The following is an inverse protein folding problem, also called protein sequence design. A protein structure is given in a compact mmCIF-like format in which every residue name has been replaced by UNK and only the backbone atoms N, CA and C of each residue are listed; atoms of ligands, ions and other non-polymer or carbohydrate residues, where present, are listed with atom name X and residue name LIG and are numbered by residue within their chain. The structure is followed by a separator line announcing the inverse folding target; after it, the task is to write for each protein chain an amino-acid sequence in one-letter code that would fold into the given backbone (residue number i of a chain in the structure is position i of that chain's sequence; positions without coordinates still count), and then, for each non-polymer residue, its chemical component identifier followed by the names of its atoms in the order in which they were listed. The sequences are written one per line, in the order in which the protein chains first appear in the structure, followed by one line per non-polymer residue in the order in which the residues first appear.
data_IF_910443882507
#
_entry.id   IF_910443882507
#
_cell.length_a   1.000
_cell.length_b   1.000
_cell.length_c   1.000
_cell.angle_alpha   90.00
_cell.angle_beta   90.00
_cell.angle_gamma   90.00
#
_symmetry.space_group_name_H-M   'P 1'
#
loop_
_entity.id
_entity.type
_entity.pdbx_description
1 polymer ?
#
# COMPACT_ATOMS: atom_id res chain seq x y z
N UNK A 1 13.95 -7.80 47.21
CA UNK A 1 13.76 -6.53 46.64
C UNK A 1 14.27 -6.93 45.57
N UNK A 2 13.60 -6.45 44.59
CA UNK A 2 14.01 -6.69 42.93
C UNK A 2 14.26 -5.34 42.33
N UNK A 3 16.13 -5.00 42.60
CA UNK A 3 16.39 -4.14 41.65
C UNK A 3 15.97 -3.56 40.79
N UNK A 4 15.04 -3.07 39.94
CA UNK A 4 14.54 -2.22 38.68
C UNK A 4 15.69 -1.72 38.09
N UNK A 5 16.75 -2.62 37.05
CA UNK A 5 17.79 -1.63 36.66
C UNK A 5 17.62 -1.05 35.42
N UNK A 6 17.19 0.42 35.75
CA UNK A 6 16.93 1.30 34.89
C UNK A 6 17.74 1.05 33.82
N UNK A 7 17.28 0.53 33.06
CA UNK A 7 17.84 0.67 31.44
C UNK A 7 17.65 1.91 31.15
N UNK A 8 19.30 2.95 30.96
CA UNK A 8 19.43 4.15 30.55
C UNK A 8 18.74 4.35 29.12
N UNK A 9 17.67 5.34 28.99
CA UNK A 9 17.11 5.51 27.63
C UNK A 9 18.25 5.88 26.39
N UNK A 10 18.36 4.69 25.79
CA UNK A 10 19.69 5.09 24.58
C UNK A 10 18.90 6.12 23.79
N UNK A 11 20.12 7.56 23.83
CA UNK A 11 19.87 8.60 22.29
C UNK A 11 19.21 7.77 21.07
N UNK A 12 18.12 7.77 21.21
CA UNK A 12 17.49 7.30 19.48
C UNK A 12 18.13 8.60 18.76
N UNK A 13 18.68 9.39 18.34
CA UNK A 13 19.24 10.00 17.75
C UNK A 13 20.82 9.66 17.84
N UNK A 14 21.57 9.14 18.18
CA UNK A 14 22.74 8.60 18.57
C UNK A 14 22.32 7.20 17.96
N UNK A 15 21.60 6.16 18.37
CA UNK A 15 21.43 4.98 17.88
C UNK A 15 20.95 4.89 16.32
N UNK A 16 20.24 5.87 15.68
CA UNK A 16 19.63 5.87 14.89
C UNK A 16 21.14 6.32 13.63
N UNK A 17 21.91 7.25 14.17
CA UNK A 17 23.39 7.46 13.70
C UNK A 17 24.35 6.51 13.09
N UNK A 18 24.44 5.56 14.76
CA UNK A 18 25.44 4.43 14.08
C UNK A 18 24.79 3.22 13.31
N UNK A 19 23.31 3.26 13.34
CA UNK A 19 23.06 2.41 12.44
C UNK A 19 22.99 3.27 10.99
N UNK A 20 22.95 4.00 10.50
CA UNK A 20 22.84 4.46 9.37
C UNK A 20 23.97 4.96 8.72
N UNK A 21 25.01 5.49 9.75
CA UNK A 21 26.80 5.67 9.37
C UNK A 21 27.28 4.37 9.27
N UNK A 22 26.94 3.32 9.92
CA UNK A 22 27.68 1.82 9.47
C UNK A 22 26.72 0.91 8.61
N UNK A 23 25.81 1.20 7.88
CA UNK A 23 25.52 0.33 6.92
C UNK A 23 25.97 0.50 5.55
N UNK A 24 26.23 -0.24 5.01
CA UNK A 24 26.71 -0.69 3.63
C UNK A 24 25.83 -0.88 2.08
N UNK A 25 25.00 -1.86 2.99
CA UNK A 25 24.22 -2.88 2.17
C UNK A 25 22.88 -2.70 2.63
N UNK A 26 22.21 -1.33 2.16
CA UNK A 26 20.78 -1.54 2.84
C UNK A 26 19.63 -2.12 2.04
N UNK A 27 18.76 -2.41 2.57
CA UNK A 27 17.59 -3.09 1.88
C UNK A 27 16.53 -1.58 1.95
N UNK A 28 16.27 -1.09 1.22
CA UNK A 28 14.85 0.13 1.21
C UNK A 28 13.35 -0.58 0.75
N UNK A 29 12.94 -0.38 1.97
CA UNK A 29 11.43 -1.29 1.81
C UNK A 29 10.30 0.11 1.19
N UNK A 30 10.02 0.70 0.13
CA UNK A 30 8.58 1.28 0.11
C UNK A 30 7.47 0.68 0.58
N UNK A 31 6.84 1.15 1.81
CA UNK A 31 5.56 0.50 2.52
C UNK A 31 4.51 0.30 1.31
N UNK A 32 4.23 1.39 0.47
CA UNK A 32 3.37 1.12 -0.32
C UNK A 32 3.51 0.96 -1.65
N UNK A 33 3.29 1.72 -2.72
CA UNK A 33 2.95 1.45 -3.76
C UNK A 33 4.28 1.99 -4.82
N UNK A 34 4.21 2.06 -5.89
CA UNK A 34 5.11 2.26 -6.92
C UNK A 34 5.76 3.55 -6.79
N UNK A 35 5.32 4.71 -6.39
CA UNK A 35 5.58 5.85 -6.24
C UNK A 35 6.38 6.14 -4.82
N UNK A 36 6.29 5.06 -3.94
CA UNK A 36 6.60 5.30 -2.94
C UNK A 36 8.16 4.80 -3.32
N UNK A 37 8.34 3.99 -3.84
CA UNK A 37 9.47 3.16 -4.35
C UNK A 37 10.55 4.86 -4.59
N UNK A 38 9.82 5.51 -5.89
CA UNK A 38 10.77 6.59 -5.80
C UNK A 38 10.76 8.28 -4.48
N UNK A 39 9.58 8.07 -3.83
CA UNK A 39 9.29 8.53 -2.56
C UNK A 39 11.04 8.60 -1.64
N UNK A 40 11.03 7.24 -1.21
CA UNK A 40 11.64 6.88 -1.03
C UNK A 40 12.89 7.61 -0.85
N UNK A 41 13.56 7.78 -2.25
CA UNK A 41 14.73 8.65 -2.05
C UNK A 41 14.76 9.84 -1.21
N UNK A 42 14.03 10.41 -1.33
CA UNK A 42 13.65 11.77 -0.90
C UNK A 42 14.06 11.42 0.65
N UNK A 43 13.86 10.65 1.66
CA UNK A 43 14.26 10.26 2.60
C UNK A 43 15.75 9.90 2.36
N UNK A 44 16.36 9.00 1.92
CA UNK A 44 17.48 8.95 1.53
C UNK A 44 18.49 9.67 1.41
N UNK A 45 18.15 10.60 0.71
CA UNK A 45 19.33 11.79 0.49
C UNK A 45 19.36 12.85 1.87
N UNK A 46 17.86 13.10 2.43
CA UNK A 46 18.18 13.47 3.85
C UNK A 46 19.37 13.02 5.06
N UNK A 47 18.80 11.57 4.95
CA UNK A 47 20.17 10.74 5.76
C UNK A 47 21.13 10.91 5.33
N UNK A 48 21.34 10.80 4.36
CA UNK A 48 22.91 10.88 3.70
C UNK A 48 23.65 12.25 4.09
N UNK A 49 23.40 13.43 4.61
CA UNK A 49 23.25 14.79 5.10
C UNK A 49 23.41 14.53 6.53
N UNK A 50 22.29 14.11 7.00
CA UNK A 50 21.80 14.54 8.77
C UNK A 50 22.55 13.07 9.39
N UNK A 51 22.53 12.25 8.51
CA UNK A 51 22.78 10.68 9.74
C UNK A 51 24.18 9.79 8.77
N UNK A 52 24.75 10.64 7.99
CA UNK A 52 26.01 9.88 7.20
C UNK A 52 25.79 8.51 6.68
N UNK A 53 24.36 8.61 6.57
CA UNK A 53 23.79 7.48 5.45
C UNK A 53 24.69 7.60 4.16
N UNK A 54 25.96 6.58 3.62
CA UNK A 54 26.66 6.50 2.73
C UNK A 54 26.96 5.02 2.38
N UNK A 55 25.72 4.36 1.45
CA UNK A 55 25.72 2.93 1.63
C UNK A 55 26.74 2.49 0.12
N UNK A 56 27.48 1.63 -0.06
CA UNK A 56 28.22 1.26 -1.10
C UNK A 56 27.35 1.10 -2.73
N UNK A 57 25.96 0.50 -2.41
CA UNK A 57 25.47 0.16 -2.91
C UNK A 57 23.56 0.30 -2.54
N UNK A 58 22.58 0.38 -2.89
CA UNK A 58 21.11 -0.07 -2.58
C UNK A 58 20.13 -0.68 -3.37
N UNK A 59 19.41 -1.78 -2.52
CA UNK A 59 18.62 -2.44 -3.14
C UNK A 59 17.10 -1.60 -2.50
N UNK A 60 16.30 -1.50 -3.59
CA UNK A 60 14.79 -0.69 -2.87
C UNK A 60 13.57 -1.81 -3.48
N UNK A 61 12.97 -2.28 -2.46
CA UNK A 61 11.80 -3.08 -2.90
C UNK A 61 10.18 -2.37 -2.11
N UNK A 62 9.55 -2.81 -2.75
CA UNK A 62 8.28 -2.35 -2.54
C UNK A 62 6.88 -3.89 -3.01
N UNK A 63 5.48 -3.39 -2.60
CA UNK A 63 4.83 -4.27 -2.73
C UNK A 63 4.10 -4.42 -3.96
N UNK A 64 4.20 -5.54 -4.50
CA UNK A 64 3.59 -5.99 -5.90
C UNK A 64 2.04 -6.18 -5.52
N UNK A 65 1.14 -5.73 -5.85
CA UNK A 65 -0.60 -5.51 -5.70
C UNK A 65 -1.08 -6.64 -6.13
N UNK A 66 -1.58 -7.56 -6.10
CA UNK A 66 -2.24 -9.04 -6.68
C UNK A 66 -3.63 -8.81 -7.16
N UNK A 67 -3.69 -7.07 -7.38
CA UNK A 67 -4.86 -6.84 -8.71
C UNK A 67 -4.06 -6.37 -9.52
N UNK A 68 -2.63 -6.45 -9.98
CA UNK A 68 -1.57 -6.34 -10.78
C UNK A 68 -0.84 -7.44 -11.30
N UNK A 69 -1.03 -7.46 -12.80
CA UNK A 69 -0.40 -8.93 -12.97
C UNK A 69 1.26 -8.49 -13.39
N UNK A 70 2.48 -8.35 -13.33
CA UNK A 70 3.44 -8.35 -13.83
C UNK A 70 3.73 -9.33 -14.49
N UNK A 71 4.64 -8.90 -15.98
CA UNK A 71 4.87 -9.62 -16.97
C UNK A 71 6.49 -9.64 -17.35
N UNK A 72 6.91 -10.58 -17.88
CA UNK A 72 8.79 -10.40 -17.91
C UNK A 72 9.64 -9.73 -16.87
N UNK A 73 9.13 -10.14 -15.31
CA UNK A 73 9.73 -10.24 -14.67
C UNK A 73 11.33 -10.67 -14.63
N UNK A 74 12.37 -10.96 -13.82
CA UNK A 74 13.16 -11.45 -13.67
C UNK A 74 13.31 -12.01 -12.22
N UNK A 75 12.84 -13.58 -12.53
CA UNK A 75 12.82 -14.28 -11.06
C UNK A 75 14.59 -14.13 -10.40
N UNK A 76 13.69 -13.75 -8.92
CA UNK A 76 15.07 -14.16 -8.27
C UNK A 76 14.67 -15.58 -7.44
N UNK A 77 15.67 -16.29 -7.32
CA UNK A 77 15.32 -17.31 -6.09
C UNK A 77 14.37 -17.75 -4.57
N UNK A 78 13.83 -16.78 -4.67
CA UNK A 78 13.42 -16.48 -3.54
C UNK A 78 11.99 -16.41 -4.23
N UNK A 79 10.64 -16.98 -3.21
CA UNK A 79 9.27 -17.35 -3.69
C UNK A 79 8.58 -15.81 -3.27
N UNK A 80 7.85 -14.84 -4.49
CA UNK A 80 7.54 -13.94 -4.00
C UNK A 80 7.92 -13.03 -5.07
N UNK A 81 9.56 -12.82 -4.75
CA UNK A 81 10.19 -11.93 -4.78
C UNK A 81 10.82 -11.87 -6.52
N UNK A 82 10.39 -10.44 -7.28
CA UNK A 82 10.37 -10.21 -8.78
C UNK A 82 11.87 -9.75 -8.53
N UNK A 83 12.41 -9.32 -9.37
CA UNK A 83 13.84 -8.40 -10.31
C UNK A 83 13.07 -7.37 -11.37
N UNK A 84 12.83 -6.42 -11.51
CA UNK A 84 12.05 -5.70 -12.70
C UNK A 84 13.19 -4.90 -13.36
N UNK A 85 13.45 -5.35 -14.38
CA UNK A 85 13.66 -5.61 -15.38
C UNK A 85 13.24 -4.00 -16.94
N UNK A 86 14.39 -3.77 -17.77
CA UNK A 86 13.68 -2.65 -19.04
C UNK A 86 12.67 -4.03 -19.48
N UNK A 87 12.73 -4.82 -19.78
CA UNK A 87 11.31 -5.34 -20.22
C UNK A 87 10.53 -5.68 -20.26
N UNK A 88 10.72 -5.68 -18.30
CA UNK A 88 9.47 -5.67 -17.46
C UNK A 88 7.92 -4.63 -17.74
N UNK A 89 7.06 -5.41 -17.78
CA UNK A 89 5.27 -4.73 -18.12
C UNK A 89 4.44 -5.34 -16.91
N UNK A 90 3.23 -4.33 -16.81
CA UNK A 90 2.91 -4.74 -16.26
C UNK A 90 0.78 -4.39 -16.60
N UNK A 91 0.02 -5.15 -15.98
CA UNK A 91 -1.25 -4.73 -16.89
C UNK A 91 -2.17 -4.97 -15.59
N UNK A 92 -3.35 -4.07 -15.62
CA UNK A 92 -4.50 -3.71 -14.47
C UNK A 92 -5.83 -4.06 -15.73
N UNK A 93 -6.71 -5.72 -14.73
CA UNK A 93 -7.84 -6.00 -15.88
C UNK A 93 -7.32 -6.22 -17.36
N UNK A 94 -6.41 -6.54 -17.61
CA UNK A 94 -5.92 -7.35 -19.05
C UNK A 94 -5.27 -5.48 -19.96
N UNK A 95 -5.35 -4.52 -19.83
CA UNK A 95 -4.69 -3.61 -20.03
C UNK A 95 -3.64 -3.35 -19.42
N UNK A 96 -2.18 -4.25 -20.86
CA UNK A 96 -0.52 -3.22 -20.60
C UNK A 96 -0.38 -1.92 -20.29
N UNK A 97 0.71 -2.35 -19.35
CA UNK A 97 1.58 -1.10 -19.38
C UNK A 97 2.94 -1.16 -19.27
N UNK A 98 3.71 -0.36 -20.19
CA UNK A 98 5.10 -0.48 -20.43
C UNK A 98 5.99 1.03 -19.46
N UNK A 99 5.59 1.53 -19.20
CA UNK A 99 5.28 2.54 -18.37
C UNK A 99 5.23 2.83 -17.25
N UNK A 100 5.71 2.51 -15.89
CA UNK A 100 5.70 3.01 -14.53
C UNK A 100 6.70 3.23 -13.36
N UNK A 101 6.30 3.54 -12.36
CA UNK A 101 7.11 4.53 -11.71
C UNK A 101 8.59 3.69 -11.07
N UNK A 102 8.12 2.52 -10.98
CA UNK A 102 9.20 1.46 -10.52
C UNK A 102 10.43 0.92 -11.65
N UNK A 103 9.91 0.87 -13.01
CA UNK A 103 10.68 0.33 -14.10
C UNK A 103 11.25 1.66 -14.52
N UNK A 104 10.91 3.31 -14.22
CA UNK A 104 11.57 4.40 -14.29
C UNK A 104 12.66 4.40 -12.77
N UNK A 105 12.25 3.99 -12.14
CA UNK A 105 13.45 3.74 -11.06
C UNK A 105 14.41 3.03 -12.00
N UNK A 106 13.98 1.79 -11.96
CA UNK A 106 15.24 0.67 -13.03
C UNK A 106 16.15 1.72 -13.79
N UNK A 107 15.43 2.31 -14.97
CA UNK A 107 16.49 2.69 -16.25
C UNK A 107 17.33 3.94 -15.95
N UNK A 108 16.40 5.26 -14.56
CA UNK A 108 17.60 5.97 -14.37
C UNK A 108 17.69 5.92 -12.99
N UNK A 109 18.09 4.80 -12.43
CA UNK A 109 18.46 4.62 -10.58
C UNK A 109 19.63 4.29 -10.96
N UNK A 110 20.41 4.38 -11.53
CA UNK A 110 22.20 4.02 -11.06
C UNK A 110 22.91 5.63 -11.13
N UNK A 111 22.37 6.34 -11.05
CA UNK A 111 22.50 7.91 -10.08
C UNK A 111 22.59 8.06 -9.10
N UNK A 112 21.41 6.76 -8.17
CA UNK A 112 21.44 6.65 -6.72
C UNK A 112 21.72 6.11 -6.21
N UNK A 113 22.67 5.14 -6.39
CA UNK A 113 23.65 4.29 -6.44
C UNK A 113 22.74 2.57 -6.44
N UNK A 114 21.74 2.41 -7.03
CA UNK A 114 20.50 1.47 -7.10
C UNK A 114 21.17 0.22 -7.73
N UNK A 115 21.40 -0.74 -7.32
CA UNK A 115 21.90 -1.99 -7.80
C UNK A 115 20.51 -2.62 -8.27
N UNK A 116 19.56 -2.45 -7.39
CA UNK A 116 18.47 -3.93 -7.83
C UNK A 116 17.06 -2.65 -7.18
N UNK A 117 16.01 -3.09 -8.41
CA UNK A 117 14.93 -3.05 -8.31
C UNK A 117 13.61 -3.92 -7.92
N UNK A 118 12.95 -4.25 -6.73
CA UNK A 118 12.64 -5.60 -6.55
C UNK A 118 10.94 -5.22 -6.03
N UNK A 119 10.25 -5.98 -6.72
CA UNK A 119 8.62 -6.40 -6.06
C UNK A 119 8.51 -7.18 -5.32
N UNK A 120 8.20 -7.57 -3.88
CA UNK A 120 7.22 -8.60 -3.44
C UNK A 120 5.82 -8.98 -3.59
N UNK A 121 5.44 -9.90 -4.20
CA UNK A 121 4.13 -10.34 -4.25
C UNK A 121 3.24 -10.21 -3.25
N UNK A 122 2.00 -9.73 -3.44
CA UNK A 122 0.57 -9.76 -2.42
C UNK A 122 0.01 -10.92 -2.52
N UNK A 123 0.20 -11.89 -3.91
CA UNK A 123 -0.94 -12.86 -4.36
C UNK A 123 -0.63 -14.21 -2.84
N UNK A 124 -0.12 -14.32 -1.97
CA UNK A 124 0.35 -14.91 -1.07
C UNK A 124 0.72 -14.54 0.62
N UNK A 125 -0.05 -15.42 1.24
CA UNK A 125 -0.05 -14.86 2.84
C UNK A 125 1.26 -14.07 3.69
N UNK A 126 0.73 -13.04 4.07
CA UNK A 126 1.44 -11.99 5.20
C UNK A 126 2.95 -12.67 5.90
N UNK A 127 2.87 -14.26 6.03
CA UNK A 127 3.29 -15.22 6.63
C UNK A 127 4.54 -15.35 5.81
N UNK A 128 4.20 -16.05 4.04
CA UNK A 128 5.30 -16.12 3.45
C UNK A 128 5.75 -14.84 2.72
N UNK A 129 5.34 -13.81 2.68
CA UNK A 129 6.12 -12.18 2.43
C UNK A 129 7.20 -12.42 3.43
N UNK A 130 6.62 -12.32 4.86
CA UNK A 130 8.05 -12.50 5.90
C UNK A 130 8.86 -13.35 5.84
N UNK A 131 8.63 -14.51 5.48
CA UNK A 131 9.74 -15.62 5.12
C UNK A 131 10.35 -15.08 3.75
N UNK A 132 9.64 -14.73 3.33
CA UNK A 132 10.49 -14.67 1.83
C UNK A 132 12.01 -12.85 1.87
N UNK A 133 11.29 -12.37 2.70
CA UNK A 133 11.83 -11.32 3.07
C UNK A 133 12.83 -11.42 4.40
N UNK A 134 12.78 -12.59 5.36
CA UNK A 134 13.73 -12.68 5.75
C UNK A 134 14.69 -13.75 5.22
N UNK A 135 14.71 -14.68 4.21
CA UNK A 135 15.19 -15.15 3.12
C UNK A 135 16.33 -14.08 2.22
N UNK A 136 15.64 -13.74 1.86
CA UNK A 136 16.47 -12.56 0.91
C UNK A 136 17.12 -11.63 1.79
N UNK A 137 16.79 -11.05 3.09
CA UNK A 137 18.11 -10.37 4.24
C UNK A 137 19.21 -10.96 4.40
N UNK A 138 18.94 -12.15 4.73
CA UNK A 138 19.91 -13.13 5.31
C UNK A 138 20.39 -13.78 4.08
N UNK A 139 20.40 -13.96 2.69
CA UNK A 139 21.52 -14.13 1.91
C UNK A 139 21.85 -13.73 1.21
N UNK A 140 20.98 -11.92 1.05
CA UNK A 140 21.86 -10.95 0.25
C UNK A 140 23.06 -10.68 1.58
N UNK A 141 22.81 -10.76 3.15
CA UNK A 141 23.72 -10.08 3.71
C UNK A 141 23.10 -8.30 3.67
N UNK A 142 21.97 -8.18 3.40
CA UNK A 142 21.54 -6.59 4.00
C UNK A 142 22.22 -6.13 5.46
N UNK A 143 22.57 -5.29 5.36
CA UNK A 143 22.78 -4.99 7.31
C UNK A 143 22.22 -3.61 8.00
N UNK A 144 20.89 -3.28 6.83
CA UNK A 144 19.92 -2.66 7.71
C UNK A 144 18.63 -2.65 6.57
N UNK A 145 17.25 -2.57 7.26
CA UNK A 145 16.27 -2.61 6.42
C UNK A 145 16.06 -1.02 6.67
N UNK A 146 16.39 0.00 5.96
CA UNK A 146 15.01 1.78 6.01
C UNK A 146 13.92 1.21 5.13
N UNK A 147 13.17 1.36 6.02
CA UNK A 147 11.36 1.10 6.01
C UNK A 147 10.66 2.36 5.66
N UNK A 148 10.08 2.79 4.54
CA UNK A 148 10.05 4.14 4.12
C UNK A 148 8.15 4.22 3.77
N UNK A 149 7.37 4.81 4.70
CA UNK A 149 5.75 5.30 4.47
C UNK A 149 6.08 6.68 4.41
N UNK A 150 5.02 6.81 2.65
CA UNK A 150 4.85 8.19 2.38
C UNK A 150 3.34 8.56 2.55
N UNK A 151 2.69 9.19 3.51
CA UNK A 151 1.43 9.55 3.57
C UNK A 151 1.15 9.30 5.08
N UNK A 152 1.55 8.01 5.98
CA UNK A 152 1.21 8.08 7.41
C UNK A 152 0.59 6.87 7.69
N UNK A 153 -0.03 6.29 6.77
CA UNK A 153 -1.30 5.30 7.17
C UNK A 153 -1.07 4.26 7.78
N UNK A 154 0.73 3.80 7.71
CA UNK A 154 1.64 3.00 8.01
C UNK A 154 1.48 3.38 9.72
N UNK A 155 0.72 4.24 10.42
CA UNK A 155 0.54 4.91 11.43
C UNK A 155 -0.45 5.07 12.07
N UNK A 156 -1.75 4.75 11.11
CA UNK A 156 -3.16 4.72 11.41
C UNK A 156 -3.95 4.50 12.85
N UNK A 157 -3.97 4.90 13.42
CA UNK A 157 -4.98 4.97 14.49
C UNK A 157 -6.04 3.86 14.53
N UNK A 158 -6.54 3.25 15.39
CA UNK A 158 -7.78 2.28 15.18
C UNK A 158 -9.38 3.26 15.04
N UNK A 159 -9.13 4.50 15.43
CA UNK A 159 -10.40 5.78 14.99
C UNK A 159 -10.51 6.15 13.97
N UNK A 160 -9.21 6.31 13.18
CA UNK A 160 -9.06 6.78 11.56
C UNK A 160 -9.69 5.61 10.46
N UNK A 161 -10.85 6.10 10.25
CA UNK A 161 -11.77 5.12 9.08
C UNK A 161 -11.42 6.17 7.80
N UNK A 162 -10.73 7.22 7.41
CA UNK A 162 -10.30 7.94 6.82
C UNK A 162 -9.35 7.51 5.67
N UNK A 163 -8.54 6.26 5.73
CA UNK A 163 -7.26 6.00 5.53
C UNK A 163 -8.34 5.32 3.96
N UNK A 164 -7.67 5.51 2.39
CA UNK A 164 -8.03 5.12 1.38
C UNK A 164 -7.24 3.79 0.66
N UNK A 165 -6.06 3.49 1.19
CA UNK A 165 -5.58 2.55 0.43
C UNK A 165 -4.34 1.71 1.94
N UNK A 166 -5.28 1.17 2.98
CA UNK A 166 -4.49 0.68 3.57
C UNK A 166 -4.02 -0.76 3.95
N UNK A 167 -4.53 -1.49 2.36
CA UNK A 167 -4.06 -2.74 2.17
C UNK A 167 -2.40 -3.04 2.09
N UNK A 168 -1.96 -1.98 1.70
CA UNK A 168 -0.35 -2.74 1.74
C UNK A 168 0.31 -2.43 3.14
N UNK A 169 0.13 -1.55 3.08
CA UNK A 169 0.78 -0.96 4.35
C UNK A 169 0.30 -2.01 5.34
N UNK A 170 -1.14 -2.54 5.59
CA UNK A 170 -1.22 -3.54 6.47
C UNK A 170 -0.09 -5.18 6.59
N UNK A 171 -0.31 -5.50 5.29
CA UNK A 171 0.63 -6.48 4.86
C UNK A 171 2.18 -6.13 4.79
N UNK A 172 2.52 -4.90 4.41
CA UNK A 172 4.09 -4.78 5.06
C UNK A 172 4.20 -4.04 6.51
N UNK A 173 3.28 -3.72 7.09
CA UNK A 173 3.61 -3.46 8.90
C UNK A 173 3.23 -4.67 9.52
N UNK A 174 2.96 -6.22 9.46
CA UNK A 174 2.86 -7.15 9.86
C UNK A 174 3.74 -8.10 9.41
N UNK A 175 4.30 -7.92 8.08
CA UNK A 175 5.55 -8.72 8.14
C UNK A 175 7.04 -7.98 8.66
N UNK A 176 7.10 -6.44 8.62
CA UNK A 176 8.06 -5.71 9.20
C UNK A 176 8.37 -6.35 10.61
N UNK A 177 7.10 -6.49 11.57
CA UNK A 177 6.83 -6.45 13.12
C UNK A 177 7.32 -7.99 13.23
N UNK A 178 6.85 -8.61 12.34
CA UNK A 178 7.49 -10.18 12.36
C UNK A 178 9.20 -10.35 11.93
N UNK A 179 9.47 -10.10 11.10
CA UNK A 179 11.08 -9.74 10.98
C UNK A 179 12.23 -8.90 11.68
N UNK A 180 11.37 -7.61 12.69
CA UNK A 180 12.18 -7.31 13.95
C UNK A 180 12.05 -8.23 14.68
N UNK A 181 11.12 -9.13 14.99
CA UNK A 181 11.49 -9.64 16.48
C UNK A 181 12.31 -11.12 15.91
N UNK A 182 12.19 -11.15 14.56
CA UNK A 182 13.16 -12.64 14.51
C UNK A 182 14.82 -12.75 13.77
N UNK A 183 14.78 -11.00 13.26
CA UNK A 183 16.27 -11.00 12.79
C UNK A 183 16.85 -9.96 13.56
N UNK A 184 18.15 -10.08 13.63
CA UNK A 184 19.55 -9.31 14.35
C UNK A 184 19.41 -7.69 13.34
N UNK A 185 18.93 -7.81 12.22
CA UNK A 185 19.77 -6.54 11.15
C UNK A 185 18.99 -5.44 11.69
N UNK A 186 20.01 -4.56 12.09
CA UNK A 186 18.97 -3.35 12.42
C UNK A 186 17.86 -2.39 11.69
N UNK A 187 17.16 -1.81 12.13
CA UNK A 187 16.00 -1.17 11.75
C UNK A 187 15.88 0.35 11.59
N UNK A 188 15.60 0.99 10.27
CA UNK A 188 15.35 2.30 10.72
C UNK A 188 13.77 2.15 10.32
N UNK A 189 13.06 2.99 10.64
CA UNK A 189 11.82 3.30 10.02
C UNK A 189 11.24 4.66 9.96
N UNK A 190 11.15 5.05 8.72
CA UNK A 190 10.62 6.85 8.21
C UNK A 190 9.63 6.78 7.92
N UNK A 191 8.72 8.00 7.99
CA UNK A 191 7.58 8.27 8.09
C UNK A 191 7.70 9.78 7.58
N UNK A 192 6.77 10.35 6.31
CA UNK A 192 7.31 12.03 5.74
C UNK A 192 5.83 12.08 4.96
N UNK A 193 6.09 13.01 4.57
CA UNK A 193 4.96 13.46 3.48
C UNK A 193 3.37 13.59 3.59
N UNK A 194 3.39 13.77 5.36
CA UNK A 194 2.24 13.00 6.15
C UNK A 194 1.22 13.89 6.19
N UNK A 195 -0.52 12.81 5.48
CA UNK A 195 -1.11 13.46 5.20
C UNK A 195 -1.51 13.86 3.61
N UNK A 196 -0.22 13.96 2.78
CA UNK A 196 -0.32 14.75 1.65
C UNK A 196 -0.91 13.45 0.70
N UNK A 197 -1.31 12.48 0.97
CA UNK A 197 -2.29 11.12 0.15
C UNK A 197 -3.50 11.87 0.25
N UNK A 198 -3.95 12.82 1.22
CA UNK A 198 -5.10 12.89 1.65
C UNK A 198 -6.39 11.91 2.38
N UNK A 199 -6.27 11.91 3.45
CA UNK A 199 -6.07 10.05 4.26
C UNK A 199 -6.31 10.89 5.38
N UNK A 200 -5.73 10.97 6.34
CA UNK A 200 -5.56 10.97 7.43
C UNK A 200 -5.76 12.09 8.42
N UNK A 201 -6.70 12.81 8.96
CA UNK A 201 -6.74 14.14 9.83
C UNK A 201 -5.60 14.83 10.97
N UNK A 202 -5.62 15.66 10.67
CA UNK A 202 -4.76 16.64 11.38
C UNK A 202 -4.52 15.46 12.80
N UNK A 203 -5.71 15.54 13.78
CA UNK A 203 -5.95 15.41 15.00
C UNK A 203 -5.89 13.68 15.31
N UNK A 204 -5.58 12.75 14.24
CA UNK A 204 -5.66 11.75 13.99
C UNK A 204 -3.99 11.24 13.99
N UNK A 205 -3.45 12.18 12.71
CA UNK A 205 -2.27 12.36 13.05
C UNK A 205 -1.28 12.71 14.10
N UNK A 206 -1.80 13.33 14.84
CA UNK A 206 -1.38 13.86 15.77
C UNK A 206 -1.24 12.39 16.88
N UNK A 207 -2.39 12.17 17.02
CA UNK A 207 -2.60 10.71 18.18
C UNK A 207 -2.33 9.82 17.41
N UNK A 208 -1.86 9.69 16.27
CA UNK A 208 -0.72 8.64 15.87
C UNK A 208 0.93 8.50 16.50
N UNK A 209 1.06 10.36 15.89
CA UNK A 209 2.46 10.24 16.29
C UNK A 209 3.11 10.55 17.78
N UNK A 210 1.74 10.16 18.67
CA UNK A 210 2.05 10.68 20.19
C UNK A 210 1.69 8.87 20.60
N UNK A 211 1.51 7.89 20.19
CA UNK A 211 2.02 6.71 20.24
C UNK A 211 3.40 6.11 20.18
N UNK A 212 3.88 6.97 19.14
CA UNK A 212 5.71 6.30 19.21
C UNK A 212 6.48 7.12 20.32
N UNK A 213 6.36 6.31 21.22
CA UNK A 213 7.13 6.40 22.44
C UNK A 213 8.96 7.43 22.07
N UNK A 214 9.73 7.08 21.26
CA UNK A 214 11.01 7.31 21.02
C UNK A 214 10.90 7.90 19.63
N UNK A 215 10.80 8.51 18.81
CA UNK A 215 10.65 9.23 17.73
C UNK A 215 11.69 10.32 17.43
N UNK A 216 12.58 10.70 16.49
CA UNK A 216 13.33 11.46 15.76
C UNK A 216 12.42 12.39 14.92
N UNK A 217 12.18 13.86 15.05
CA UNK A 217 11.15 14.52 14.42
C UNK A 217 12.30 15.55 13.97
N UNK A 218 11.91 16.23 12.68
CA UNK A 218 12.80 16.93 11.68
C UNK A 218 12.22 17.32 10.67
N UNK A 219 12.68 18.65 9.63
CA UNK A 219 12.63 18.80 8.76
C UNK A 219 13.06 18.91 7.69
N UNK A 220 13.27 17.97 6.21
CA UNK A 220 13.92 18.24 4.94
C UNK A 220 14.22 19.52 4.87
N UNK A 221 15.51 19.76 4.49
CA UNK A 221 16.38 20.74 3.92
C UNK A 221 15.72 20.24 2.41
N UNK A 222 15.13 21.63 1.82
CA UNK A 222 15.50 21.87 0.31
C UNK A 222 15.99 21.55 -0.33
N UNK A 223 17.44 21.86 -0.21
CA UNK A 223 18.92 21.87 -1.03
C UNK A 223 19.26 20.38 -1.33
N UNK A 224 18.44 19.19 0.06
CA UNK A 224 18.93 17.72 0.08
C UNK A 224 18.19 16.69 -0.83
N UNK A 225 16.74 17.01 -1.50
CA UNK A 225 16.38 16.60 -2.06
C UNK A 225 15.73 17.09 -3.09
N UNK A 226 16.37 18.56 -3.68
CA UNK A 226 16.14 19.05 -4.89
C UNK A 226 16.63 18.21 -6.21
N UNK A 227 17.61 17.14 -6.46
CA UNK A 227 17.77 16.56 -7.11
C UNK A 227 16.70 15.56 -7.73
N UNK A 228 16.15 14.55 -6.66
CA UNK A 228 14.86 13.90 -6.05
C UNK A 228 13.63 14.68 -7.39
N UNK A 229 13.66 16.00 -6.80
CA UNK A 229 12.10 16.44 -7.11
C UNK A 229 12.48 16.69 -8.97
N UNK A 230 13.81 17.22 -8.89
CA UNK A 230 13.78 17.24 -10.18
C UNK A 230 14.13 15.71 -11.34
N UNK A 231 14.10 14.42 -11.05
CA UNK A 231 14.16 13.31 -11.32
C UNK A 231 12.61 12.98 -11.44
N UNK A 232 11.70 13.50 -10.35
CA UNK A 232 10.32 13.03 -10.17
C UNK A 232 9.81 13.73 -11.58
N UNK A 233 10.19 15.08 -11.47
CA UNK A 233 9.18 16.20 -12.59
C UNK A 233 9.50 15.57 -13.89
N UNK A 234 10.93 15.69 -14.08
CA UNK A 234 11.30 15.13 -15.56
C UNK A 234 10.76 13.80 -15.95
N UNK A 235 11.07 12.78 -15.27
CA UNK A 235 10.73 11.25 -15.54
C UNK A 235 9.35 10.69 -15.08
N UNK A 236 8.90 10.79 -13.59
CA UNK A 236 8.23 9.98 -13.15
C UNK A 236 6.48 10.72 -13.51
N UNK A 237 6.56 11.90 -12.99
CA UNK A 237 5.61 12.83 -13.00
C UNK A 237 4.48 12.53 -14.71
N UNK A 238 5.46 12.86 -15.33
CA UNK A 238 4.87 12.29 -17.03
C UNK A 238 4.49 11.01 -17.08
N UNK A 239 4.70 10.12 -16.66
CA UNK A 239 4.15 8.63 -16.81
C UNK A 239 3.16 8.48 -15.77
N UNK A 240 3.29 8.99 -14.59
CA UNK A 240 2.16 8.04 -13.30
C UNK A 240 2.36 9.72 -12.25
N UNK A 241 1.93 10.79 -12.57
CA UNK A 241 1.58 11.90 -11.56
C UNK A 241 1.13 10.99 -10.25
N UNK A 242 1.82 11.46 -9.48
CA UNK A 242 1.14 11.11 -7.68
C UNK A 242 0.98 12.21 -7.37
N UNK A 243 -0.30 12.72 -6.79
CA UNK A 243 -0.35 13.67 -5.88
C UNK A 243 0.25 13.42 -4.43
N UNK A 244 0.23 12.16 -3.91
CA UNK A 244 1.28 12.25 -2.55
C UNK A 244 2.33 12.99 -3.01
N UNK A 245 3.32 12.05 -4.12
CA UNK A 245 4.70 12.76 -4.06
C UNK A 245 4.90 14.05 -4.39
N UNK A 246 3.95 14.44 -5.33
CA UNK A 246 3.90 16.35 -6.20
C UNK A 246 3.87 17.30 -4.42
N UNK A 247 2.34 16.58 -3.67
CA UNK A 247 2.18 17.60 -2.68
C UNK A 247 3.09 17.41 -1.94
N UNK A 248 4.13 16.25 -1.13
CA UNK A 248 5.64 16.18 -0.75
C UNK A 248 6.55 17.08 -1.02
N UNK A 249 6.90 16.79 -2.19
CA UNK A 249 7.43 17.76 -2.78
C UNK A 249 7.76 18.86 -2.71
N UNK A 250 6.01 19.66 -3.38
CA UNK A 250 5.94 20.73 -2.99
C UNK A 250 6.12 21.52 -1.39
N UNK A 251 5.92 20.78 -0.55
CA UNK A 251 5.69 21.05 1.15
C UNK A 251 7.25 21.46 1.31
N UNK A 252 8.18 20.57 0.74
CA UNK A 252 9.62 19.95 1.28
C UNK A 252 10.41 21.42 0.45
N UNK A 253 9.68 21.98 -0.83
CA UNK A 253 10.58 22.87 -1.75
C UNK A 253 9.36 24.28 -1.61
N UNK A 254 8.98 24.37 -0.79
CA UNK A 254 7.73 25.94 0.02
C UNK A 254 7.18 26.14 -1.48
N UNK A 255 6.68 25.33 -2.35
CA UNK A 255 6.04 25.33 -3.52
C UNK A 255 5.05 25.44 -3.11
N UNK A 256 4.11 26.75 -3.23
CA UNK A 256 2.38 26.48 -3.12
C UNK A 256 1.39 25.32 -3.94
N UNK A 257 0.74 24.80 -3.36
CA UNK A 257 -0.44 24.27 -3.48
C UNK A 257 -1.71 24.26 -2.59
N UNK A 258 -2.72 23.99 -3.13
CA UNK A 258 -4.36 24.42 -2.31
C UNK A 258 -4.36 23.87 -1.16
N UNK A 259 -4.82 24.83 0.06
CA UNK A 259 -5.37 24.16 1.41
C UNK A 259 -6.64 24.30 1.72
N UNK A 260 -7.62 24.08 1.35
CA UNK A 260 -7.81 22.89 1.33
C UNK A 260 -7.84 22.04 0.07
N UNK A 261 -7.15 21.34 -0.48
CA UNK A 261 -6.40 20.58 -1.30
C UNK A 261 -8.06 19.62 -1.70
N UNK A 262 -8.43 19.20 -3.31
CA UNK A 262 -9.72 18.77 -3.23
C UNK A 262 -8.83 17.13 -3.84
N UNK A 263 -9.62 16.22 -2.92
CA UNK A 263 -9.04 14.87 -3.32
C UNK A 263 -10.19 14.16 -3.93
N UNK A 264 -10.32 13.25 -4.19
CA UNK A 264 -11.15 12.10 -5.23
C UNK A 264 -11.41 10.60 -4.73
N UNK A 265 -12.50 10.03 -4.27
CA UNK A 265 -12.38 8.84 -4.31
C UNK A 265 -12.91 8.60 -5.93
N UNK A 266 -12.82 7.05 -6.21
CA UNK A 266 -12.72 6.16 -7.50
C UNK A 266 -13.44 5.21 -7.47
N UNK A 267 -14.43 4.83 -8.43
CA UNK A 267 -14.74 3.11 -8.56
C UNK A 267 -14.98 3.48 -10.17
N UNK A 268 -14.42 2.38 -10.37
CA UNK A 268 -14.63 1.87 -11.96
C UNK A 268 -15.51 0.84 -12.10
N UNK A 269 -16.71 0.47 -13.06
CA UNK A 269 -17.17 -0.69 -13.39
C UNK A 269 -17.72 -0.73 -14.79
N UNK A 270 -17.40 -2.12 -15.08
CA UNK A 270 -17.73 -2.08 -16.99
C UNK A 270 -19.10 -3.00 -16.98
N UNK A 271 -20.05 -2.62 -17.50
CA UNK A 271 -21.56 -2.81 -17.72
C UNK A 271 -21.47 -3.93 -18.72
N UNK A 272 -20.65 -3.56 -19.75
CA UNK A 272 -21.00 -4.90 -21.13
C UNK A 272 -19.47 -4.94 -21.63
N UNK A 273 -19.29 -6.81 -21.65
CA UNK A 273 -18.06 -7.31 -22.45
C UNK A 273 -17.31 -6.00 -23.53
N UNK A 274 -16.53 -5.63 -23.18
CA UNK A 274 -15.48 -4.75 -24.82
C UNK A 274 -16.12 -3.28 -24.25
N UNK A 275 -16.88 -2.78 -23.86
CA UNK A 275 -17.08 -1.23 -22.99
C UNK A 275 -16.35 -0.47 -22.55
N UNK A 276 -15.81 0.58 -22.60
CA UNK A 276 -15.48 1.22 -21.43
C UNK A 276 -15.76 0.93 -20.18
N UNK A 277 -14.78 1.15 -18.59
CA UNK A 277 -15.29 1.06 -17.64
C UNK A 277 -16.30 2.65 -17.51
N UNK A 278 -17.40 2.54 -17.13
CA UNK A 278 -17.68 3.83 -15.81
C UNK A 278 -17.10 4.15 -14.81
N UNK A 279 -17.08 5.41 -14.26
CA UNK A 279 -15.99 5.56 -13.68
C UNK A 279 -16.96 6.94 -13.11
N UNK A 280 -16.86 6.74 -11.38
CA UNK A 280 -17.28 7.22 -10.60
C UNK A 280 -16.42 8.31 -9.65
N UNK A 281 -16.48 9.67 -9.20
CA UNK A 281 -15.82 10.35 -8.49
C UNK A 281 -16.74 10.78 -7.69
N UNK A 282 -16.05 10.85 -6.48
CA UNK A 282 -16.43 11.67 -5.97
C UNK A 282 -15.60 12.71 -4.98
N UNK A 283 -15.75 13.73 -5.00
CA UNK A 283 -14.78 14.75 -4.65
C UNK A 283 -14.26 15.24 -3.03
N UNK A 284 -14.00 15.62 -2.41
CA UNK A 284 -13.75 15.90 -0.67
C UNK A 284 -12.51 16.75 -0.69
N UNK A 285 -13.18 17.17 0.35
CA UNK A 285 -11.73 19.13 0.63
C UNK A 285 -10.90 17.86 1.76
N UNK A 286 -9.87 18.36 1.91
CA UNK A 286 -8.81 17.73 2.49
C UNK A 286 -7.95 19.07 3.21
N UNK A 287 -8.32 19.04 4.54
CA UNK A 287 -7.51 20.48 5.40
C UNK A 287 -6.03 20.31 5.31
N UNK A 288 -5.07 20.67 5.14
CA UNK A 288 -3.88 20.62 5.90
C UNK A 288 -2.79 20.99 6.88
N UNK A 289 -2.36 20.69 7.77
CA UNK A 289 -1.60 21.61 9.27
C UNK A 289 -0.47 21.63 8.87
N UNK A 290 0.12 23.06 8.40
CA UNK A 290 1.39 23.56 7.80
C UNK A 290 2.65 23.24 8.67
N UNK A 291 2.35 22.33 9.83
CA UNK A 291 3.30 22.05 11.05
C UNK A 291 3.73 21.21 10.61
N UNK A 292 2.92 20.25 9.74
CA UNK A 292 3.53 18.74 9.30
C UNK A 292 4.45 18.96 7.98
N UNK A 293 4.42 20.08 7.25
CA UNK A 293 4.80 20.07 5.96
C UNK A 293 6.37 20.08 5.91
N UNK A 294 6.80 19.15 5.53
CA UNK A 294 8.29 18.56 5.14
C UNK A 294 8.66 18.08 6.38
N UNK A 295 8.43 17.86 7.06
CA UNK A 295 8.36 17.22 8.63
C UNK A 295 8.50 15.28 8.48
N UNK A 296 9.43 14.87 8.72
CA UNK A 296 9.84 13.25 8.94
C UNK A 296 9.81 13.05 10.24
N UNK A 297 9.74 11.65 10.35
CA UNK A 297 9.78 11.42 11.70
C UNK A 297 10.57 9.58 11.13
N UNK A 298 11.73 9.55 12.28
CA UNK A 298 12.85 8.37 12.34
C UNK A 298 12.25 7.22 14.22
N UNK A 299 12.16 6.20 13.71
CA UNK A 299 12.22 5.57 14.36
C UNK A 299 12.72 3.96 14.11
N UNK A 300 12.93 3.52 15.44
CA UNK A 300 13.87 1.99 15.45
C UNK A 300 12.83 0.83 16.23
N UNK A 301 11.49 0.92 16.26
CA UNK A 301 10.69 -0.20 16.74
C UNK A 301 9.53 0.12 16.37
N UNK A 302 8.81 -0.67 15.69
CA UNK A 302 7.40 -1.53 15.80
C UNK A 302 6.68 -1.58 17.06
N UNK A 303 6.97 -1.80 18.34
CA UNK A 303 6.34 -2.84 18.88
C UNK A 303 5.19 -1.87 19.57
N UNK A 304 5.06 -0.25 19.91
CA UNK A 304 4.34 0.56 19.93
C UNK A 304 3.00 0.81 18.37
N UNK A 305 3.89 0.27 17.93
CA UNK A 305 2.27 0.84 16.32
C UNK A 305 1.27 -0.19 16.16
N UNK A 306 -0.13 0.20 16.90
CA UNK A 306 -1.13 -0.69 16.58
C UNK A 306 -1.98 -0.08 15.51
N UNK A 307 -1.83 -0.98 14.77
CA UNK A 307 -2.42 -0.10 12.68
C UNK A 307 -3.64 -1.03 13.09
N UNK A 308 -5.12 -0.50 13.00
CA UNK A 308 -6.26 -1.40 12.92
C UNK A 308 -5.94 -2.43 11.76
N UNK A 309 -5.63 -2.15 10.62
CA UNK A 309 -5.72 -2.49 9.59
C UNK A 309 -4.64 -3.99 8.98
N UNK A 310 -3.69 -3.94 10.07
CA UNK A 310 -2.48 -4.58 10.11
C UNK A 310 -2.92 -6.26 10.55
N UNK A 311 -3.31 -6.67 9.86
CA UNK A 311 -3.98 -7.64 10.03
C UNK A 311 -3.24 -8.99 9.24
N UNK A 312 -2.52 -10.08 9.83
CA UNK A 312 -2.31 -11.33 9.55
C UNK A 312 -3.68 -12.01 8.48
N UNK A 313 -3.01 -12.17 7.47
CA UNK A 313 -4.20 -12.91 6.18
C UNK A 313 -3.43 -13.82 4.99
N UNK A 314 -4.33 -14.50 4.51
CA UNK A 314 -3.86 -15.51 2.98
C UNK A 314 -3.63 -15.04 1.96
N UNK A 315 -4.63 -13.79 1.87
CA UNK A 315 -4.16 -12.83 0.33
C UNK A 315 -5.09 -11.99 0.50
N UNK A 316 -5.61 -11.36 -0.40
CA UNK A 316 -6.25 -10.28 -0.56
C UNK A 316 -7.76 -10.17 -0.26
N UNK A 317 -8.13 -11.29 -0.51
CA UNK A 317 -9.78 -11.60 -0.34
C UNK A 317 -9.77 -11.65 1.34
N UNK A 318 -9.03 -12.33 1.78
CA UNK A 318 -8.83 -12.97 3.65
C UNK A 318 -8.88 -11.10 4.34
N UNK A 319 -7.81 -10.91 3.73
CA UNK A 319 -8.07 -9.35 4.47
C UNK A 319 -8.90 -8.35 4.15
N UNK A 320 -9.73 -8.48 2.80
CA UNK A 320 -10.58 -7.12 2.43
C UNK A 320 -11.91 -7.77 3.62
N UNK A 321 -12.16 -9.24 3.76
CA UNK A 321 -13.47 -9.52 4.58
C UNK A 321 -13.19 -9.23 5.99
N UNK A 322 -11.84 -9.81 6.81
CA UNK A 322 -11.47 -9.18 7.99
C UNK A 322 -11.71 -7.68 8.40
N UNK A 323 -11.04 -6.87 7.14
CA UNK A 323 -11.51 -5.15 7.67
C UNK A 323 -12.93 -4.35 7.29
N UNK A 324 -13.42 -5.26 6.19
CA UNK A 324 -14.40 -4.58 5.83
C UNK A 324 -15.85 -4.62 6.92
N UNK A 325 -16.67 -3.63 7.46
CA UNK A 325 -17.57 -3.35 7.97
C UNK A 325 -18.76 -2.54 7.50
N UNK A 326 -20.09 -2.82 7.77
CA UNK A 326 -20.98 -1.86 7.56
C UNK A 326 -21.02 -0.18 8.13
N UNK A 327 -19.84 -0.16 9.07
CA UNK A 327 -19.81 1.47 9.77
C UNK A 327 -18.73 2.13 9.16
N UNK A 328 -17.51 1.09 8.89
CA UNK A 328 -16.21 1.81 8.00
C UNK A 328 -16.44 1.66 6.23
N UNK A 329 -16.66 0.58 6.00
CA UNK A 329 -16.60 0.52 4.51
C UNK A 329 -15.75 1.42 4.10
N UNK A 330 -14.30 0.55 4.27
CA UNK A 330 -13.13 1.39 4.59
C UNK A 330 -12.61 1.55 2.85
N UNK A 331 -12.02 2.82 2.35
CA UNK A 331 -11.59 2.60 1.04
C UNK A 331 -10.21 1.68 0.99
N UNK A 332 -10.06 0.95 -0.37
CA UNK A 332 -9.45 -0.32 -0.15
C UNK A 332 -8.73 0.04 -1.96
N UNK A 333 -7.63 -0.93 -2.03
CA UNK A 333 -6.91 -1.16 -3.05
C UNK A 333 -7.69 -1.86 -4.25
N UNK A 334 -8.38 -2.70 -3.54
CA UNK A 334 -9.49 -3.56 -3.99
C UNK A 334 -11.03 -2.93 -4.11
N UNK A 335 -11.31 -2.49 -4.12
CA UNK A 335 -12.68 -1.52 -4.33
C UNK A 335 -12.68 -0.83 -5.55
N UNK A 336 -13.79 -1.39 -6.64
CA UNK A 336 -13.88 -1.38 -7.83
C UNK A 336 -12.99 -1.82 -8.65
N UNK A 337 -12.03 -2.96 -8.26
CA UNK A 337 -11.20 -3.89 -9.01
C UNK A 337 -11.92 -5.37 -9.24
N UNK A 338 -11.57 -6.28 -9.84
CA UNK A 338 -11.48 -7.42 -10.35
C UNK A 338 -10.29 -7.99 -10.40
N UNK A 339 -10.26 -9.57 -9.20
CA UNK A 339 -9.64 -10.88 -9.56
C UNK A 339 -10.11 -11.53 -10.84
N UNK A 340 -9.39 -11.31 -12.48
CA UNK A 340 -9.81 -12.48 -13.52
C UNK A 340 -9.99 -13.88 -13.12
N UNK A 341 -9.30 -14.49 -12.27
CA UNK A 341 -8.52 -15.88 -12.24
C UNK A 341 -8.67 -15.87 -10.45
N UNK A 342 -10.39 -16.13 -9.99
CA UNK A 342 -9.71 -15.73 -8.54
C UNK A 342 -9.32 -17.53 -8.01
N UNK A 343 -9.09 -18.64 -9.01
CA UNK A 343 -8.21 -19.84 -8.84
C UNK A 343 -6.95 -19.40 -8.26
N UNK A 344 -6.37 -18.74 -8.82
CA UNK A 344 -4.90 -18.21 -8.38
C UNK A 344 -4.71 -17.66 -7.24
N UNK A 345 -5.77 -17.16 -6.67
CA UNK A 345 -5.38 -15.97 -5.11
C UNK A 345 -6.18 -17.42 -4.08
N UNK A 346 -7.08 -18.37 -4.37
CA UNK A 346 -7.60 -19.10 -3.28
C UNK A 346 -7.23 -20.48 -3.73
N UNK A 347 -6.42 -20.71 -4.52
CA UNK A 347 -5.45 -21.90 -4.93
C UNK A 347 -6.41 -23.33 -5.48
N UNK A 348 -7.71 -22.59 -6.21
CA UNK A 348 -8.59 -23.98 -6.34
C UNK A 348 -8.85 -24.34 -7.71
N UNK A 349 -8.55 -25.27 -8.51
CA UNK A 349 -8.45 -25.43 -10.08
C UNK A 349 -9.71 -25.10 -10.47
N UNK A 350 -11.05 -25.43 -9.67
CA UNK A 350 -12.23 -25.64 -10.37
C UNK A 350 -12.75 -24.15 -10.48
N UNK A 351 -11.86 -23.28 -9.63
CA UNK A 351 -12.28 -21.66 -9.96
C UNK A 351 -12.14 -21.10 -11.32
N UNK A 352 -11.03 -22.01 -12.47
CA UNK A 352 -10.11 -21.12 -12.90
C UNK A 352 -10.93 -20.64 -14.01
N UNK A 353 -10.24 -19.57 -14.61
CA UNK A 353 -10.96 -18.44 -15.27
C UNK A 353 -11.84 -17.42 -14.62
N UNK A 354 -12.36 -17.71 -13.14
CA UNK A 354 -13.41 -17.56 -12.63
C UNK A 354 -13.16 -16.25 -12.17
N UNK A 355 -13.87 -15.03 -12.47
CA UNK A 355 -13.81 -13.57 -12.19
C UNK A 355 -14.55 -13.12 -10.62
N UNK A 356 -14.08 -12.40 -10.27
CA UNK A 356 -14.85 -12.06 -8.20
C UNK A 356 -14.38 -10.09 -8.70
N UNK A 357 -15.56 -9.64 -8.76
CA UNK A 357 -15.17 -8.03 -8.94
C UNK A 357 -15.72 -7.62 -7.26
N UNK A 358 -15.32 -6.88 -6.87
CA UNK A 358 -15.10 -5.69 -5.24
C UNK A 358 -15.76 -4.25 -5.32
N UNK A 359 -17.55 -5.20 -5.80
CA UNK A 359 -18.38 -3.94 -5.92
C UNK A 359 -18.59 -3.54 -4.60
N UNK A 360 -17.85 -2.54 -3.57
CA UNK A 360 -17.86 -1.99 -2.31
C UNK A 360 -17.66 -0.73 -2.48
N UNK A 361 -18.26 0.32 -2.95
CA UNK A 361 -18.20 1.24 -2.73
C UNK A 361 -18.01 1.82 -1.29
N UNK A 362 -16.96 2.57 -1.24
CA UNK A 362 -16.65 3.49 0.31
C UNK A 362 -17.26 4.30 0.87
N UNK A 363 -17.83 4.41 1.92
CA UNK A 363 -18.77 5.57 2.66
C UNK A 363 -18.12 7.40 1.96
N UNK A 364 -17.19 7.08 1.40
CA UNK A 364 -16.66 8.71 0.78
C UNK A 364 -17.87 8.68 -0.27
N UNK A 365 -18.69 7.85 -0.95
CA UNK A 365 -19.68 7.86 -1.96
C UNK A 365 -20.79 8.13 -1.65
N UNK A 366 -21.64 8.98 -1.72
CA UNK A 366 -23.44 9.69 -1.46
C UNK A 366 -24.02 8.54 -1.78
N UNK A 367 -25.51 8.53 -1.44
CA UNK A 367 -26.82 7.42 -1.31
C UNK A 367 -26.88 7.02 -2.52
N UNK A 368 -26.93 8.34 -3.50
CA UNK A 368 -27.11 7.97 -5.27
C UNK A 368 -26.54 7.99 -6.24
N UNK A 369 -24.87 8.32 -5.68
CA UNK A 369 -24.01 7.42 -6.42
C UNK A 369 -24.08 6.18 -6.19
N UNK A 370 -23.76 5.89 -4.88
CA UNK A 370 -23.86 4.58 -4.32
C UNK A 370 -25.22 3.76 -5.12
N UNK A 371 -26.09 4.18 -5.15
CA UNK A 371 -27.35 3.15 -6.12
C UNK A 371 -27.30 3.48 -7.13
N UNK A 372 -26.63 4.14 -7.76
CA UNK A 372 -26.27 4.32 -9.35
C UNK A 372 -25.11 3.18 -9.68
N UNK A 373 -23.96 3.36 -8.96
CA UNK A 373 -22.77 2.52 -8.90
C UNK A 373 -23.54 0.34 -8.98
N UNK A 374 -24.57 0.47 -7.45
CA UNK A 374 -25.40 -0.78 -7.38
C UNK A 374 -25.95 -0.99 -8.89
N UNK A 375 -26.84 -0.40 -9.96
CA UNK A 375 -27.52 -0.71 -10.60
C UNK A 375 -26.36 -0.79 -11.82
N UNK A 376 -25.32 -0.45 -11.94
CA UNK A 376 -24.43 -0.64 -13.16
C UNK A 376 -23.35 -1.87 -12.78
N UNK A 377 -23.13 -2.32 -11.28
CA UNK A 377 -22.63 -3.78 -11.14
C UNK A 377 -23.83 -5.23 -11.71
N UNK A 378 -24.92 -5.01 -11.12
CA UNK A 378 -25.96 -5.54 -11.24
C UNK A 378 -26.37 -5.85 -12.82
N UNK A 379 -26.06 -4.59 -13.57
CA UNK A 379 -25.78 -5.10 -15.00
C UNK A 379 -25.13 -6.01 -15.60
N UNK A 380 -23.21 -5.54 -14.70
CA UNK A 380 -21.79 -6.34 -15.22
C UNK A 380 -22.28 -7.68 -15.01
N UNK A 381 -22.68 -8.08 -13.78
CA UNK A 381 -22.89 -9.47 -13.24
C UNK A 381 -24.33 -10.35 -14.48
N UNK A 382 -25.41 -9.27 -14.96
CA UNK A 382 -26.36 -10.11 -15.96
C UNK A 382 -25.93 -9.97 -17.30
N UNK A 383 -24.70 -9.38 -17.31
CA UNK A 383 -24.21 -9.22 -18.87
C UNK A 383 -22.89 -10.13 -18.76
N UNK A 384 -22.62 -10.97 -17.80
CA UNK A 384 -21.57 -11.74 -17.39
C UNK A 384 -20.40 -11.06 -17.93
N UNK A 385 -19.87 -9.95 -17.66
CA UNK A 385 -18.52 -9.42 -17.32
C UNK A 385 -17.81 -9.63 -16.42
N UNK A 386 -18.12 -10.26 -15.18
CA UNK A 386 -17.70 -10.55 -14.20
C UNK A 386 -18.67 -11.62 -13.75
N UNK A 387 -18.30 -13.33 -13.19
CA UNK A 387 -18.58 -14.41 -12.84
C UNK A 387 -19.59 -13.56 -11.60
N UNK A 388 -19.21 -13.60 -10.28
CA UNK A 388 -19.19 -12.91 -8.88
C UNK A 388 -19.19 -11.43 -8.72
N UNK A 389 -19.69 -11.02 -8.01
CA UNK A 389 -19.16 -9.58 -7.03
C UNK A 389 -19.36 -9.87 -5.50
N UNK A 390 -18.42 -9.45 -4.48
CA UNK A 390 -18.57 -9.15 -3.21
C UNK A 390 -19.44 -7.45 -3.26
N UNK A 391 -20.60 -7.49 -2.54
CA UNK A 391 -21.55 -6.38 -2.19
C UNK A 391 -21.52 -6.12 -0.68
N UNK A 392 -21.50 -5.10 0.09
CA UNK A 392 -22.30 -4.68 0.95
C UNK A 392 -24.19 -4.83 1.34
N UNK A 393 -23.89 -5.87 2.34
CA UNK A 393 -25.45 -6.17 2.61
C UNK A 393 -26.34 -5.38 2.57
N UNK A 394 -26.32 -4.14 3.01
CA UNK A 394 -27.25 -2.70 2.60
C UNK A 394 -27.33 -2.55 1.71
N UNK A 395 -26.39 -2.44 0.72
CA UNK A 395 -26.37 -2.16 -0.44
C UNK A 395 -27.60 -2.70 -1.72
N UNK A 396 -27.58 -4.18 -1.17
CA UNK A 396 -28.08 -4.63 -2.19
C UNK A 396 -30.20 -5.34 -1.94
N UNK A 397 -30.18 -4.63 -0.61
CA UNK A 397 -31.76 -4.76 0.04
C UNK A 397 -32.96 -5.10 -0.79
N UNK A 398 -32.69 -4.11 -2.04
CA UNK A 398 -33.97 -3.67 -2.97
C UNK A 398 -33.90 -4.70 -4.14
N UNK A 399 -32.78 -5.27 -4.52
CA UNK A 399 -32.39 -5.69 -5.84
C UNK A 399 -32.45 -7.23 -5.97
N UNK A 400 -34.02 -7.39 -6.10
CA UNK A 400 -34.20 -8.88 -6.08
C UNK A 400 -34.00 -10.49 -6.59
N UNK A 401 -33.11 -9.60 -8.23
CA UNK A 401 -32.92 -10.49 -9.05
C UNK A 401 -31.67 -11.27 -9.22
N UNK A 402 -30.76 -11.17 -8.92
CA UNK A 402 -29.83 -11.65 -8.17
C UNK A 402 -29.43 -13.21 -7.22
N UNK A 403 -29.15 -14.08 -7.55
CA UNK A 403 -28.59 -14.94 -6.11
C UNK A 403 -28.07 -14.27 -5.38
N UNK A 404 -27.44 -14.25 -3.93
CA UNK A 404 -26.74 -14.20 -3.10
C UNK A 404 -26.29 -15.16 -2.09
N UNK A 405 -25.58 -15.12 -1.55
CA UNK A 405 -25.17 -15.89 -0.04
C UNK A 405 -24.31 -14.89 0.81
N UNK A 406 -24.48 -14.90 1.75
CA UNK A 406 -24.01 -14.14 3.08
C UNK A 406 -22.46 -14.99 3.65
N UNK A 407 -21.71 -13.83 3.36
CA UNK A 407 -20.24 -14.28 3.50
C UNK A 407 -19.47 -14.07 5.02
N UNK A 408 -19.91 -12.72 5.39
CA UNK A 408 -20.04 -12.88 6.95
C UNK A 408 -21.29 -11.42 7.08
N UNK A 409 -21.31 -10.83 8.40
CA UNK A 409 -22.62 -10.01 9.00
C UNK A 409 -22.47 -8.77 7.51
N UNK A 410 -21.67 -8.28 7.30
CA UNK A 410 -21.43 -7.31 6.51
C UNK A 410 -21.06 -7.47 4.92
N UNK A 411 -20.66 -8.60 4.25
CA UNK A 411 -20.61 -8.52 2.76
C UNK A 411 -21.67 -9.52 2.76
N UNK A 412 -21.95 -9.94 1.24
CA UNK A 412 -23.00 -10.81 0.35
C UNK A 412 -21.58 -11.35 -0.74
N UNK A 413 -22.13 -12.48 -1.54
CA UNK A 413 -21.57 -12.29 -2.93
C UNK A 413 -22.95 -13.01 -3.35
N UNK A 414 -22.93 -12.19 -4.56
CA UNK A 414 -23.44 -11.72 -5.50
C UNK A 414 -23.30 -12.97 -7.11
N UNK A 415 -24.50 -13.30 -7.89
CA UNK A 415 -23.94 -13.68 -9.31
C UNK A 415 -25.56 -13.94 -9.97
N UNK A 416 -25.50 -14.29 -11.59
CA UNK A 416 -26.44 -14.62 -11.64
C UNK A 416 -26.77 -16.17 -12.50
N UNK A 417 -26.10 -17.07 -12.84
CA UNK A 417 -26.22 -18.23 -12.78
C UNK A 417 -25.36 -19.41 -11.73
N UNK A 418 -25.66 -20.79 -11.71
CA UNK A 418 -25.84 -21.07 -10.33
C UNK A 418 -25.00 -21.69 -9.10
N UNK A 419 -25.13 -21.47 -7.98
CA UNK A 419 -24.66 -22.19 -7.03
C UNK A 419 -23.65 -23.27 -6.56
N UNK A 420 -23.10 -23.46 -7.87
CA UNK A 420 -22.21 -24.96 -7.22
C UNK A 420 -20.62 -24.08 -6.82
N UNK A 421 -20.62 -23.11 -7.09
CA UNK A 421 -19.06 -22.05 -6.73
C UNK A 421 -19.01 -20.73 -5.36
N UNK A 422 -20.66 -20.72 -4.73
CA UNK A 422 -20.13 -19.69 -3.96
C UNK A 422 -20.35 -20.17 -2.79
N UNK A 423 -20.74 -21.86 -2.23
CA UNK A 423 -20.01 -22.55 -1.41
C UNK A 423 -18.56 -23.21 -1.23
N UNK A 424 -17.73 -22.91 -2.28
CA UNK A 424 -16.52 -23.36 -2.79
C UNK A 424 -15.83 -22.25 -2.19
N UNK A 425 -15.94 -20.82 -2.57
CA UNK A 425 -16.04 -19.83 -1.91
C UNK A 425 -16.24 -19.74 -0.59
N UNK A 426 -17.26 -19.49 -0.03
CA UNK A 426 -17.54 -19.20 1.37
C UNK A 426 -16.21 -20.40 2.38
N UNK A 427 -15.96 -21.77 1.61
CA UNK A 427 -15.87 -22.66 2.27
C UNK A 427 -14.15 -22.52 2.35
N UNK A 428 -13.71 -21.93 1.03
CA UNK A 428 -11.89 -21.92 1.36
C UNK A 428 -11.63 -20.89 1.75
N UNK A 429 -12.15 -19.64 2.00
CA UNK A 429 -12.15 -18.37 2.31
C UNK A 429 -11.95 -18.85 4.45
N UNK A 430 -10.71 -18.57 4.98
CA UNK A 430 -10.48 -18.42 6.22
C UNK A 430 -10.90 -16.87 6.94
N UNK A 431 -12.48 -16.72 7.89
CA UNK A 431 -12.61 -15.76 8.29
C UNK A 431 -12.19 -15.63 9.93
#
# INVERSE_FOLDING_TARGET
MNTLQSFEKVDLKASLKEKLANSKYPLILGVWGGNDTVSSLILKKQLEKEFWFNPVKIDIMWILPDCLDYHCVYDSWFPLISVIGPDTKRSVQGKMMDKFPEKILREHGSGFWIERVMGISMSEWTVWITDSLLKIVNSWRYDLILACDIGGDFIATPENHHVLSPMMDSYMLVSLKEIQKKSHIPFVFGIFGLWTDGETPPQMLQKALLRIEDKYEWKFKTDSIIKIADFYREYVECVRYSRTADYTIREITWEWHSNPASFRARFHVTRQKWSPSEKYYWYFLQQFDEKYYGSYYLFDDLTWIENPYAIECGNGIEWFLKIQDTRTKVNCELNGQAYMDISKILRVENLSGVSLFFWTPSHKFDSDSRAKIVDDVIESIRNKVYDYAFVFSDDIMNHTNLESEKITDHIRIIWSNPKMMAEIISKNINI
#
